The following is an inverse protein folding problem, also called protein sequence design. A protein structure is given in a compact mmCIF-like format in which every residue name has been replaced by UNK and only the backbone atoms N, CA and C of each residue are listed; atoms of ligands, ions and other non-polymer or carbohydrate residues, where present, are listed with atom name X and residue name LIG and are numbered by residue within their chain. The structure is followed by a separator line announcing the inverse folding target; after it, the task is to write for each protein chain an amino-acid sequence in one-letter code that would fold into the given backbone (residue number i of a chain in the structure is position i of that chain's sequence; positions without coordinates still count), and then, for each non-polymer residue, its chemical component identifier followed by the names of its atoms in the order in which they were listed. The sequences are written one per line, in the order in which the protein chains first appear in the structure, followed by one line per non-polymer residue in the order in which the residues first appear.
data_IF_363180542865
#
_entry.id   IF_363180542865
#
_cell.length_a   1.000
_cell.length_b   1.000
_cell.length_c   1.000
_cell.angle_alpha   90.00
_cell.angle_beta   90.00
_cell.angle_gamma   90.00
#
_symmetry.space_group_name_H-M   'P 1'
#
loop_
_entity.id
_entity.type
_entity.pdbx_description
1 polymer ?
#
# COMPACT_ATOMS: atom_id res chain seq x y z
N UNK A 1 3.27 10.31 14.03
CA UNK A 1 3.74 9.09 12.77
C UNK A 1 3.61 7.75 13.30
N UNK A 2 2.77 6.86 12.55
CA UNK A 2 2.40 5.70 13.33
C UNK A 2 3.59 4.22 13.04
N UNK A 3 4.42 4.19 14.50
CA UNK A 3 4.66 3.29 14.19
C UNK A 3 4.64 1.87 13.72
N UNK A 4 4.90 1.55 12.39
CA UNK A 4 4.09 0.57 11.57
C UNK A 4 5.74 -0.20 10.33
N UNK A 5 5.37 -1.62 10.94
CA UNK A 5 6.06 -2.76 11.01
C UNK A 5 5.74 -3.78 9.31
N UNK A 6 6.28 -3.50 8.07
CA UNK A 6 5.88 -4.29 7.14
C UNK A 6 6.58 -5.81 6.73
N UNK A 7 5.82 -6.40 6.53
CA UNK A 7 6.64 -8.24 6.25
C UNK A 7 7.07 -8.21 4.72
N UNK A 8 7.45 -8.03 4.00
CA UNK A 8 8.06 -8.21 2.74
C UNK A 8 8.29 -9.96 2.75
N UNK A 9 7.65 -10.60 1.84
CA UNK A 9 7.96 -11.97 1.47
C UNK A 9 7.45 -12.27 0.44
N UNK A 10 7.95 -13.30 -0.28
CA UNK A 10 7.80 -14.00 -1.69
C UNK A 10 7.00 -15.60 -0.99
N UNK A 11 5.69 -15.43 -1.32
CA UNK A 11 4.71 -16.23 -1.13
C UNK A 11 5.16 -17.67 -1.29
N UNK A 12 5.98 -17.95 -2.66
CA UNK A 12 5.96 -19.53 -3.13
C UNK A 12 7.28 -20.41 -2.59
N UNK A 13 8.17 -19.06 -1.92
CA UNK A 13 9.32 -19.02 -0.90
C UNK A 13 9.41 -19.50 0.69
N UNK A 14 7.97 -18.52 0.77
CA UNK A 14 8.08 -18.27 2.67
C UNK A 14 6.71 -18.22 2.99
N UNK A 15 5.60 -18.68 2.48
CA UNK A 15 4.22 -18.85 2.87
C UNK A 15 3.95 -19.35 4.47
N UNK A 16 4.88 -20.27 5.01
CA UNK A 16 4.34 -21.13 6.20
C UNK A 16 5.61 -19.97 7.34
N UNK A 17 6.24 -19.67 6.65
CA UNK A 17 6.93 -19.37 8.15
C UNK A 17 6.76 -17.54 7.89
N UNK A 18 6.19 -17.22 6.96
CA UNK A 18 5.55 -15.43 6.67
C UNK A 18 4.52 -15.03 8.00
N UNK A 19 3.52 -16.28 7.30
CA UNK A 19 1.87 -16.24 8.23
C UNK A 19 2.53 -16.75 9.45
N UNK A 20 3.15 -17.06 9.61
CA UNK A 20 3.53 -17.34 11.59
C UNK A 20 4.60 -16.11 11.97
N UNK A 21 5.21 -15.31 11.14
CA UNK A 21 6.25 -14.23 11.44
C UNK A 21 5.02 -13.25 11.98
N UNK A 22 4.35 -13.04 11.02
CA UNK A 22 2.74 -12.14 11.36
C UNK A 22 2.37 -12.25 12.10
N UNK A 23 1.55 -13.55 12.52
CA UNK A 23 0.86 -13.59 13.91
C UNK A 23 1.81 -13.39 15.08
N UNK A 24 2.75 -13.47 14.99
CA UNK A 24 3.44 -13.07 16.37
C UNK A 24 3.74 -11.48 16.75
N UNK A 25 3.90 -10.93 15.87
CA UNK A 25 4.18 -9.44 15.39
C UNK A 25 3.43 -9.15 15.43
N UNK A 26 2.10 -9.42 14.96
CA UNK A 26 0.79 -8.32 15.73
C UNK A 26 0.51 -9.26 16.92
N UNK A 27 0.39 -10.02 17.24
CA UNK A 27 0.25 -10.43 18.84
C UNK A 27 0.83 -9.46 19.64
N UNK A 28 1.66 -8.74 19.33
CA UNK A 28 2.89 -8.28 20.45
C UNK A 28 2.46 -6.78 19.92
N UNK A 29 2.44 -6.32 18.90
CA UNK A 29 2.72 -5.17 18.21
C UNK A 29 0.99 -4.49 17.61
N UNK A 30 0.38 -5.83 17.48
CA UNK A 30 -1.28 -5.43 17.25
C UNK A 30 -1.60 -5.26 15.67
N UNK A 31 -2.32 -5.63 15.69
CA UNK A 31 -3.04 -5.78 13.71
C UNK A 31 -2.97 -4.83 13.15
N UNK A 32 -2.88 -3.69 13.69
CA UNK A 32 -3.33 -2.43 12.96
C UNK A 32 -1.69 -1.58 12.85
N UNK A 33 -1.07 -2.47 13.25
CA UNK A 33 1.01 -2.07 13.13
C UNK A 33 1.82 -2.70 12.59
N UNK A 34 1.35 -3.74 12.02
CA UNK A 34 1.59 -4.70 11.21
C UNK A 34 0.77 -5.29 10.29
N UNK A 35 2.23 -4.88 9.09
CA UNK A 35 1.25 -5.21 7.31
C UNK A 35 1.94 -6.35 7.33
N UNK A 36 1.41 -7.40 6.16
CA UNK A 36 2.07 -8.02 5.56
C UNK A 36 1.37 -8.71 4.35
N UNK A 37 2.23 -8.83 2.97
CA UNK A 37 0.94 -9.16 1.84
C UNK A 37 0.80 -7.76 1.32
N UNK A 38 1.16 -7.87 -0.10
CA UNK A 38 0.12 -7.07 -0.92
C UNK A 38 -0.65 -7.38 -1.59
N UNK A 39 -1.47 -8.59 -1.14
CA UNK A 39 -2.90 -9.17 -1.64
C UNK A 39 -3.71 -9.13 -0.64
N UNK A 40 -3.41 -8.91 0.90
CA UNK A 40 -4.70 -7.74 1.55
C UNK A 40 -5.92 -7.21 1.24
N UNK A 41 -5.52 -6.95 0.28
CA UNK A 41 -6.27 -5.72 -0.69
C UNK A 41 -7.90 -6.35 -0.80
N UNK A 42 -8.52 -5.65 -0.09
CA UNK A 42 -9.72 -6.49 -0.53
C UNK A 42 -10.48 -6.71 -1.79
N UNK A 43 -11.56 -7.92 -1.97
CA UNK A 43 -11.33 -8.18 -3.28
C UNK A 43 -12.08 -6.88 -4.38
N UNK A 44 -11.70 -6.75 -4.68
CA UNK A 44 -12.10 -5.61 -6.18
C UNK A 44 -11.22 -4.24 -5.28
N UNK A 45 -10.67 -4.03 -4.74
CA UNK A 45 -9.53 -2.66 -4.87
C UNK A 45 -9.01 -3.13 -5.82
N UNK A 46 -8.58 -1.28 -6.24
CA UNK A 46 -7.65 -0.87 -7.36
C UNK A 46 -6.05 -1.68 -6.53
N UNK A 47 -5.47 -2.65 -7.49
CA UNK A 47 -4.15 -3.17 -6.32
C UNK A 47 -3.31 -2.12 -6.60
N UNK A 48 -3.18 -0.85 -7.22
CA UNK A 48 -1.89 -0.02 -7.23
C UNK A 48 -2.37 0.68 -5.94
N UNK A 49 -3.66 1.26 -6.05
CA UNK A 49 -3.41 2.43 -4.63
C UNK A 49 -3.67 1.26 -3.14
N UNK A 50 -3.56 0.66 -3.09
CA UNK A 50 -3.64 0.25 -1.70
C UNK A 50 -2.04 -0.43 -1.14
N UNK A 51 -1.00 -0.53 -1.86
CA UNK A 51 0.41 -0.34 -1.67
C UNK A 51 0.91 0.30 -1.40
N UNK A 52 1.14 1.55 -1.84
CA UNK A 52 2.38 2.58 -1.76
C UNK A 52 1.80 3.46 -0.33
N UNK A 53 0.99 3.66 0.07
CA UNK A 53 0.73 4.27 1.09
C UNK A 53 0.91 3.50 2.27
N UNK A 54 0.91 2.12 2.39
CA UNK A 54 1.32 0.96 3.49
C UNK A 54 2.48 0.90 3.88
N UNK A 55 3.61 1.26 2.61
CA UNK A 55 4.83 0.96 2.51
C UNK A 55 5.46 2.10 2.75
N UNK A 56 5.27 3.63 2.65
CA UNK A 56 5.95 4.55 2.94
C UNK A 56 5.73 4.92 3.86
N UNK A 57 4.78 4.73 4.78
CA UNK A 57 4.70 4.91 6.08
C UNK A 57 5.40 3.86 7.17
N UNK A 58 5.71 2.87 6.64
CA UNK A 58 6.70 1.80 7.73
C UNK A 58 7.58 2.22 8.24
N UNK A 59 8.61 2.33 8.97
CA UNK A 59 9.37 2.64 10.06
C UNK A 59 10.49 1.54 10.08
N UNK A 60 9.81 0.46 9.78
CA UNK A 60 10.34 -0.90 9.44
C UNK A 60 10.26 -1.72 8.56
N UNK A 61 11.00 -2.49 7.91
CA UNK A 61 10.60 -3.63 7.07
C UNK A 61 11.45 -4.87 6.93
N UNK A 62 10.86 -5.84 7.44
CA UNK A 62 11.18 -7.13 7.48
C UNK A 62 11.43 -8.12 5.87
N UNK A 63 12.40 -8.06 5.54
CA UNK A 63 12.61 -8.81 4.41
C UNK A 63 12.85 -10.35 4.89
N UNK A 64 11.43 -11.15 4.46
CA UNK A 64 12.32 -13.07 4.74
C UNK A 64 12.73 -13.86 3.36
N UNK A 65 14.08 -13.51 3.40
CA UNK A 65 14.48 -14.31 2.71
C UNK A 65 14.70 -16.03 3.41
N UNK A 66 14.09 -16.42 1.75
CA UNK A 66 13.95 -18.50 1.97
C UNK A 66 15.23 -18.87 1.17
N UNK A 67 15.32 -19.62 0.78
CA UNK A 67 16.28 -20.77 0.01
C UNK A 67 16.13 -20.12 -1.41
N UNK A 68 15.19 -20.09 -1.82
CA UNK A 68 14.85 -19.97 -3.33
C UNK A 68 14.44 -18.51 -3.41
N UNK A 69 14.50 -17.53 -2.42
CA UNK A 69 14.35 -15.87 -2.61
C UNK A 69 14.95 -15.13 -3.97
N UNK A 70 15.93 -15.44 -4.46
CA UNK A 70 17.11 -15.10 -5.09
C UNK A 70 17.09 -15.94 -6.27
N UNK A 71 16.54 -16.95 -6.34
CA UNK A 71 16.68 -18.44 -7.62
C UNK A 71 15.16 -18.19 -8.43
N UNK A 72 14.04 -17.88 -7.75
CA UNK A 72 12.95 -18.48 -8.02
C UNK A 72 12.45 -17.78 -9.50
N UNK A 73 11.91 -18.12 -10.15
CA UNK A 73 12.10 -18.06 -11.73
C UNK A 73 10.45 -18.00 -12.32
N UNK A 74 10.15 -17.30 -13.12
CA UNK A 74 8.42 -16.75 -13.93
C UNK A 74 8.48 -17.65 -14.57
N UNK A 75 7.36 -17.76 -15.35
CA UNK A 75 7.09 -18.66 -16.40
C UNK A 75 7.87 -18.77 -17.68
N UNK A 76 8.69 -17.65 -18.00
CA UNK A 76 9.60 -17.83 -18.90
C UNK A 76 10.68 -17.91 -18.66
N UNK A 77 10.87 -17.91 -17.42
CA UNK A 77 12.25 -18.75 -16.57
C UNK A 77 13.12 -17.96 -16.54
N UNK A 78 13.06 -16.37 -16.61
CA UNK A 78 13.83 -15.45 -16.06
C UNK A 78 13.62 -15.31 -14.60
N UNK A 79 14.90 -14.78 -13.80
CA UNK A 79 14.68 -14.97 -12.30
C UNK A 79 13.85 -13.70 -11.85
N UNK A 80 12.87 -13.49 -10.99
CA UNK A 80 12.12 -12.80 -10.63
C UNK A 80 12.73 -11.26 -10.13
N UNK A 81 13.73 -11.47 -9.45
CA UNK A 81 14.50 -10.76 -8.74
C UNK A 81 15.06 -9.76 -10.23
N UNK A 82 15.08 -10.36 -11.27
CA UNK A 82 15.94 -9.62 -12.52
C UNK A 82 14.54 -8.58 -13.04
N UNK A 83 13.02 -8.61 -12.89
CA UNK A 83 12.45 -8.01 -13.66
C UNK A 83 11.84 -6.81 -12.50
N UNK A 84 12.11 -6.18 -13.24
CA UNK A 84 12.13 -4.38 -12.70
C UNK A 84 10.38 -4.56 -12.22
N UNK A 85 9.49 -4.58 -11.95
CA UNK A 85 7.89 -4.93 -11.73
C UNK A 85 7.71 -6.32 -10.37
N UNK A 86 9.34 -7.32 -9.96
CA UNK A 86 9.09 -7.94 -9.28
C UNK A 86 8.31 -7.24 -7.80
N UNK A 87 7.57 -7.30 -7.04
CA UNK A 87 6.72 -6.61 -5.79
C UNK A 87 8.05 -6.69 -4.72
N UNK A 88 8.53 -7.85 -4.64
CA UNK A 88 9.64 -7.95 -3.46
C UNK A 88 10.92 -7.27 -4.02
N UNK A 89 11.11 -6.88 -4.69
CA UNK A 89 12.20 -5.85 -5.38
C UNK A 89 12.28 -4.40 -5.16
N UNK A 90 10.60 -4.09 -5.33
CA UNK A 90 10.34 -3.01 -5.62
C UNK A 90 9.69 -2.70 -4.05
N UNK A 91 9.60 -3.40 -3.71
CA UNK A 91 9.06 -2.97 -1.92
C UNK A 91 10.30 -2.89 -1.25
N UNK A 92 11.45 -3.73 -1.35
CA UNK A 92 13.12 -3.78 -0.11
C UNK A 92 13.88 -2.46 -0.79
N UNK A 93 13.78 -2.68 -2.27
CA UNK A 93 14.54 -1.46 -3.07
C UNK A 93 13.92 0.12 -2.96
N UNK A 94 12.66 0.53 -2.60
CA UNK A 94 12.16 1.72 -1.83
C UNK A 94 12.23 1.64 -0.53
N UNK A 95 12.43 0.22 0.33
CA UNK A 95 12.63 0.66 1.99
C UNK A 95 14.28 1.26 1.35
N UNK A 96 15.26 0.30 1.27
CA UNK A 96 16.86 0.46 1.05
C UNK A 96 17.12 2.28 0.78
N UNK A 97 16.55 2.53 0.03
CA UNK A 97 16.75 4.15 -0.50
C UNK A 97 15.85 5.35 0.22
N UNK A 98 14.90 4.47 1.73
CA UNK A 98 14.55 5.74 2.58
C UNK A 98 15.03 5.61 4.29
N UNK A 99 15.00 6.58 5.04
CA UNK A 99 15.51 6.05 6.39
C UNK A 99 14.70 5.21 7.01
N UNK A 100 14.21 4.05 6.47
CA UNK A 100 13.31 2.91 7.22
C UNK A 100 14.35 1.79 7.89
N UNK A 101 14.14 1.18 8.78
CA UNK A 101 15.03 0.09 9.38
C UNK A 101 14.90 -1.01 8.75
N UNK A 102 15.41 -1.40 7.37
CA UNK A 102 15.23 -2.77 6.72
C UNK A 102 15.81 -4.29 7.65
N UNK A 103 15.31 -5.01 7.94
CA UNK A 103 16.05 -6.07 8.59
C UNK A 103 15.75 -7.61 7.59
N UNK A 104 16.50 -7.69 7.19
CA UNK A 104 16.87 -8.82 6.39
C UNK A 104 16.73 -9.97 7.41
N UNK A 105 15.84 -11.10 6.91
CA UNK A 105 15.14 -12.57 8.18
C UNK A 105 15.61 -13.76 7.16
N UNK A 106 16.83 -14.57 7.89
CA UNK A 106 17.09 -15.34 6.99
C UNK A 106 16.09 -16.63 7.60
N UNK A 107 15.56 -17.66 6.87
CA UNK A 107 14.94 -18.68 7.01
C UNK A 107 15.19 -19.72 6.54
N UNK A 108 14.74 -20.65 7.73
CA UNK A 108 15.22 -22.31 7.55
C UNK A 108 16.90 -22.75 6.81
N UNK A 109 18.07 -22.12 7.10
CA UNK A 109 19.54 -21.92 6.77
C UNK A 109 19.94 -21.34 5.32
N UNK A 110 18.42 -20.35 5.17
CA UNK A 110 18.92 -19.44 3.98
C UNK A 110 19.97 -18.58 4.27
N UNK A 111 20.76 -18.42 2.90
CA UNK A 111 22.20 -17.87 2.73
C UNK A 111 22.08 -16.14 2.20
N UNK A 112 22.57 -15.19 2.65
CA UNK A 112 22.81 -14.04 2.05
C UNK A 112 23.03 -13.59 0.94
N UNK A 113 22.31 -13.11 0.09
CA UNK A 113 22.55 -12.75 -1.53
C UNK A 113 24.05 -12.32 -1.23
N UNK A 114 24.94 -12.24 -2.53
CA UNK A 114 26.25 -11.68 -2.49
C UNK A 114 25.37 -10.44 -3.41
N UNK A 115 26.22 -9.36 -3.75
CA UNK A 115 25.64 -8.24 -4.14
C UNK A 115 25.73 -8.00 -5.64
N UNK A 116 26.79 -9.07 -6.42
CA UNK A 116 26.92 -8.72 -7.41
C UNK A 116 25.42 -10.34 -8.02
N UNK A 117 24.70 -10.94 -6.88
CA UNK A 117 23.96 -11.88 -7.51
C UNK A 117 22.57 -10.78 -7.40
N UNK A 118 22.63 -9.63 -7.17
CA UNK A 118 21.20 -8.77 -6.66
C UNK A 118 21.51 -7.62 -7.67
N UNK A 119 19.82 -7.44 -8.32
CA UNK A 119 19.71 -5.95 -8.99
C UNK A 119 20.41 -5.01 -8.41
N UNK A 120 20.85 -3.55 -9.02
CA UNK A 120 21.89 -2.60 -8.09
C UNK A 120 20.84 -1.87 -7.25
N UNK A 121 19.46 -1.60 -7.37
CA UNK A 121 18.70 -1.26 -6.40
C UNK A 121 18.86 -1.71 -4.88
N UNK A 122 19.08 -3.08 -5.10
CA UNK A 122 18.64 -4.02 -3.83
C UNK A 122 20.16 -4.44 -2.95
N UNK A 123 21.22 -4.38 -3.86
CA UNK A 123 22.91 -3.99 -3.40
C UNK A 123 22.81 -3.47 -1.86
N UNK A 124 22.22 -2.89 -1.57
CA UNK A 124 22.76 -2.01 -0.21
C UNK A 124 21.80 -2.76 0.93
N UNK A 125 20.91 -4.11 0.62
CA UNK A 125 20.39 -5.27 1.28
C UNK A 125 21.64 -6.10 1.94
N UNK A 126 22.86 -6.32 0.93
CA UNK A 126 23.35 -6.99 1.67
C UNK A 126 24.82 -6.92 3.12
N UNK A 127 24.45 -4.78 3.04
CA UNK A 127 25.08 -4.45 4.11
C UNK A 127 24.18 -4.47 5.70
N UNK A 128 23.05 -4.84 5.66
CA UNK A 128 22.31 -5.41 6.36
C UNK A 128 22.41 -6.12 7.20
N UNK A 129 22.44 -6.33 8.53
CA UNK A 129 22.34 -7.42 9.68
C UNK A 129 21.12 -8.18 9.18
N UNK A 130 21.48 -9.25 8.89
CA UNK A 130 20.81 -10.68 9.03
C UNK A 130 20.59 -11.13 10.39
N UNK A 131 19.15 -11.44 10.53
CA UNK A 131 19.00 -12.12 11.46
C UNK A 131 18.51 -13.31 10.95
N UNK A 132 18.77 -14.81 12.18
CA UNK A 132 18.30 -15.91 11.44
C UNK A 132 16.84 -16.40 12.11
N UNK A 133 16.18 -17.15 11.36
CA UNK A 133 15.02 -17.56 12.36
C UNK A 133 15.11 -19.33 11.69
N UNK A 134 14.89 -20.30 13.00
CA UNK A 134 15.55 -21.48 12.70
C UNK A 134 13.87 -22.27 12.76
N UNK A 135 13.52 -23.02 12.62
CA UNK A 135 11.98 -23.66 12.67
C UNK A 135 12.31 -24.41 14.43
N UNK A 136 13.52 -25.38 14.71
CA UNK A 136 13.87 -25.87 15.89
C UNK A 136 13.87 -24.75 17.13
N UNK A 137 14.28 -23.60 16.82
CA UNK A 137 14.25 -22.72 18.10
C UNK A 137 13.65 -21.09 17.61
N UNK A 138 12.10 -21.19 16.79
CA UNK A 138 11.13 -19.95 16.29
C UNK A 138 10.53 -19.32 17.12
N UNK A 139 10.35 -20.11 17.89
CA UNK A 139 10.13 -19.33 19.70
C UNK A 139 10.84 -18.55 20.14
N UNK A 140 11.85 -18.69 20.31
CA UNK A 140 13.15 -17.48 21.20
C UNK A 140 13.40 -16.92 20.08
N UNK A 141 13.61 -17.44 18.59
CA UNK A 141 14.27 -16.47 17.51
C UNK A 141 12.88 -15.90 17.69
N UNK A 142 11.92 -15.51 17.68
CA UNK A 142 10.75 -14.69 17.58
C UNK A 142 10.89 -13.50 19.21
N UNK A 143 10.97 -13.99 19.88
CA UNK A 143 10.73 -13.34 21.17
C UNK A 143 12.23 -11.94 21.28
N UNK A 144 13.42 -12.94 20.23
CA UNK A 144 14.68 -12.29 20.45
C UNK A 144 14.56 -10.91 19.41
N UNK A 145 13.59 -11.48 18.08
CA UNK A 145 13.35 -10.48 17.39
C UNK A 145 12.04 -9.22 17.78
N UNK A 146 11.74 -9.66 18.42
CA UNK A 146 10.40 -8.88 18.78
C UNK A 146 11.54 -7.87 20.27
N UNK A 147 11.46 -8.03 20.99
CA UNK A 147 12.57 -7.21 21.70
C UNK A 147 13.68 -6.28 20.96
N UNK A 148 14.17 -6.47 20.10
CA UNK A 148 15.20 -5.64 19.08
C UNK A 148 14.33 -4.92 18.39
N UNK A 149 13.36 -5.48 18.04
CA UNK A 149 12.04 -4.38 17.15
C UNK A 149 11.61 -3.47 17.90
N UNK A 150 11.19 -3.89 19.33
CA UNK A 150 10.77 -3.06 20.37
C UNK A 150 11.78 -1.77 20.85
N UNK A 151 12.97 -2.23 21.00
CA UNK A 151 14.19 -1.21 21.68
C UNK A 151 13.90 -0.28 20.63
N UNK A 152 14.14 -0.66 19.24
CA UNK A 152 14.38 0.24 17.90
C UNK A 152 13.14 1.52 17.90
N UNK A 153 11.72 1.18 17.66
CA UNK A 153 10.80 2.09 18.18
C UNK A 153 10.68 2.70 19.07
N UNK A 154 10.98 2.24 20.17
CA UNK A 154 11.20 3.33 21.79
C UNK A 154 11.86 4.47 21.35
N UNK A 155 13.27 3.96 20.58
CA UNK A 155 14.29 4.72 20.74
C UNK A 155 13.88 6.10 19.98
N UNK A 156 12.97 6.03 19.13
CA UNK A 156 12.61 6.79 17.88
C UNK A 156 11.45 8.15 19.05
N UNK A 157 10.84 7.23 19.69
CA UNK A 157 9.89 8.10 20.76
C UNK A 157 10.59 8.79 21.50
N UNK A 158 11.70 8.72 22.44
CA UNK A 158 12.28 9.90 22.83
C UNK A 158 12.96 10.75 21.80
N UNK A 159 13.70 10.71 20.40
CA UNK A 159 14.18 11.55 19.71
C UNK A 159 13.02 12.42 19.45
N UNK A 160 11.55 11.72 18.65
CA UNK A 160 10.77 12.64 18.29
C UNK A 160 9.88 13.53 19.66
N UNK A 161 9.73 13.31 20.44
CA UNK A 161 9.70 14.42 21.91
C UNK A 161 10.41 15.00 22.23
N UNK A 162 11.45 14.93 22.54
CA UNK A 162 12.95 16.18 22.40
C UNK A 162 13.18 17.21 21.24
N UNK A 163 12.39 16.61 19.96
CA UNK A 163 12.52 17.53 18.93
C UNK A 163 11.00 18.69 18.83
N UNK A 164 10.68 18.82 19.59
CA UNK A 164 9.08 19.63 20.18
C UNK A 164 9.50 20.46 21.11
N UNK A 165 10.40 20.57 21.92
CA UNK A 165 10.87 21.20 23.27
C UNK A 165 11.37 22.88 22.14
N UNK A 166 10.77 23.69 22.20
CA UNK A 166 11.56 25.35 22.12
C UNK A 166 12.54 25.32 22.74
N UNK A 167 13.45 25.56 22.21
CA UNK A 167 14.62 26.55 22.50
C UNK A 167 14.50 27.45 23.49
N UNK A 168 14.47 27.58 24.42
CA UNK A 168 14.56 28.18 25.52
C UNK A 168 15.99 28.11 26.55
N UNK A 169 16.66 29.10 25.19
CA UNK A 169 18.08 29.57 26.05
C UNK A 169 18.34 30.23 27.43
N UNK A 170 19.04 29.04 27.97
CA UNK A 170 20.04 29.51 29.06
C UNK A 170 20.24 30.76 29.81
N UNK A 171 19.04 30.46 30.80
CA UNK A 171 19.58 31.50 31.87
C UNK A 171 18.88 30.80 33.18
N UNK A 172 18.89 29.72 33.23
CA UNK A 172 18.49 29.38 34.89
C UNK A 172 19.30 28.21 35.75
N UNK A 173 20.54 28.60 35.69
CA UNK A 173 21.76 27.70 36.33
C UNK A 173 21.86 28.00 37.57
N UNK A 174 21.23 29.13 37.88
CA UNK A 174 21.84 30.23 39.12
C UNK A 174 20.73 30.26 39.77
N UNK A 175 19.30 29.68 40.06
CA UNK A 175 18.38 29.98 40.89
C UNK A 175 18.40 28.64 41.14
N UNK A 176 18.38 27.54 41.34
CA UNK A 176 18.14 25.95 41.30
C UNK A 176 18.95 25.58 42.98
N UNK A 177 20.08 26.61 42.49
CA UNK A 177 20.87 26.47 43.86
C UNK A 177 20.56 27.12 45.34
N UNK A 178 19.86 28.27 44.87
CA UNK A 178 19.44 29.27 46.16
C UNK A 178 17.68 28.06 46.79
N UNK A 179 17.26 27.71 46.12
CA UNK A 179 16.36 27.48 47.10
C UNK A 179 16.35 25.73 47.33
N UNK A 180 17.50 24.35 47.01
CA UNK A 180 17.96 23.50 47.49
C UNK A 180 18.26 24.13 49.11
N UNK A 181 19.18 25.09 49.28
CA UNK A 181 19.83 25.62 50.66
C UNK A 181 18.38 25.80 51.64
N UNK A 182 17.21 26.45 50.86
CA UNK A 182 16.64 26.70 52.21
C UNK A 182 15.05 25.54 52.43
N UNK A 183 15.51 24.91 51.42
CA UNK A 183 14.68 23.52 51.67
C UNK A 183 15.34 22.28 52.62
N UNK A 184 16.47 22.44 52.66
CA UNK A 184 17.34 21.44 53.85
C UNK A 184 17.02 22.10 55.30
N UNK A 185 16.83 23.19 55.21
CA UNK A 185 16.68 24.12 56.98
C UNK A 185 15.37 24.00 57.10
N UNK A 186 14.16 23.80 55.94
CA UNK A 186 12.95 23.61 56.42
C UNK A 186 12.65 22.04 56.91
N UNK A 187 13.44 21.28 55.65
CA UNK A 187 13.32 19.67 56.54
C UNK A 187 14.16 19.11 57.80
N UNK A 188 15.07 19.67 57.74
CA UNK A 188 16.21 19.08 59.12
C UNK A 188 14.91 19.19 60.29
N UNK A 189 14.08 20.34 60.59
CA UNK A 189 13.75 20.58 62.26
C UNK A 189 12.31 19.32 61.83
N UNK A 190 11.58 19.27 60.90
CA UNK A 190 10.28 18.50 61.18
C UNK A 190 10.68 16.80 61.42
N UNK A 191 12.27 16.12 61.03
CA UNK A 191 12.50 15.00 61.29
C UNK A 191 12.51 14.55 62.70
N UNK A 192 12.86 15.65 63.83
CA UNK A 192 13.62 15.47 64.84
C UNK A 192 12.13 15.23 65.64
N UNK A 193 11.07 15.99 65.23
CA UNK A 193 9.48 16.11 65.72
C UNK A 193 8.74 14.67 65.67
N UNK A 194 8.93 13.83 64.19
CA UNK A 194 8.22 12.89 63.98
C UNK A 194 8.91 11.49 64.71
N UNK A 195 9.94 11.61 64.98
CA UNK A 195 10.56 10.75 65.98
C UNK A 195 10.10 10.04 67.37
N UNK A 196 9.11 11.04 67.73
CA UNK A 196 8.44 11.50 68.93
C UNK A 196 7.42 10.43 69.38
N UNK A 197 6.81 10.03 67.74
CA UNK A 197 5.15 9.85 67.70
C UNK A 197 5.24 7.98 67.53
N UNK A 198 5.96 7.46 68.19
CA UNK A 198 6.00 5.76 67.81
C UNK A 198 6.02 5.11 69.41
N UNK A 199 4.70 5.19 70.28
CA UNK A 199 4.55 4.75 71.69
C UNK A 199 2.99 4.43 71.65
N UNK A 200 2.24 3.50 71.61
CA UNK A 200 1.00 2.73 71.33
C UNK A 200 0.82 2.52 70.19
N UNK A 201 0.60 1.05 69.57
CA UNK A 201 -0.17 0.18 70.59
C UNK A 201 0.30 -1.32 69.97
N UNK A 202 0.16 -2.24 70.89
CA UNK A 202 0.70 -3.92 70.38
C UNK A 202 -0.75 -4.56 70.21
N UNK A 203 -0.46 -5.87 69.34
CA UNK A 203 -1.48 -6.58 69.49
C UNK A 203 -1.61 -7.69 68.66
N UNK A 204 -1.92 -8.96 67.99
CA UNK A 204 -2.20 -10.06 66.97
C UNK A 204 -3.18 -10.24 67.58
N UNK A 205 -3.54 -12.09 67.13
CA UNK A 205 -3.34 -12.88 65.86
C UNK A 205 -4.79 -13.22 65.46
N UNK A 206 -4.91 -13.70 64.48
CA UNK A 206 -5.45 -14.95 63.54
C UNK A 206 -6.80 -15.97 64.10
N UNK A 207 -7.78 -15.79 62.81
CA UNK A 207 -8.53 -17.34 62.72
C UNK A 207 -8.46 -17.50 61.48
N UNK A 208 -8.18 -19.16 61.26
CA UNK A 208 -8.71 -19.53 59.92
C UNK A 208 -10.20 -20.11 59.46
N UNK A 209 -10.55 -20.70 58.76
CA UNK A 209 -11.99 -21.80 58.68
C UNK A 209 -11.81 -21.71 57.11
N UNK A 210 -12.06 -23.43 56.65
CA UNK A 210 -12.35 -23.75 55.51
C UNK A 210 -13.82 -23.52 55.57
N UNK A 211 -14.10 -24.16 54.10
CA UNK A 211 -15.25 -25.00 53.70
C UNK A 211 -15.74 -25.57 52.33
N UNK A 212 -15.82 -26.81 52.31
CA UNK A 212 -15.82 -28.07 51.03
C UNK A 212 -16.94 -27.62 50.26
N UNK A 213 -16.93 -28.31 48.71
CA UNK A 213 -17.96 -29.01 48.18
C UNK A 213 -17.98 -29.04 46.61
N UNK A 214 -17.09 -30.05 46.12
CA UNK A 214 -18.42 -31.02 45.41
C UNK A 214 -17.97 -30.79 44.01
N UNK A 215 -17.21 -31.25 42.93
CA UNK A 215 -17.42 -32.45 42.67
C UNK A 215 -18.62 -32.83 41.46
N UNK A 216 -18.38 -32.98 40.44
CA UNK A 216 -18.92 -34.61 39.39
C UNK A 216 -18.39 -34.37 37.95
N UNK A 217 -18.20 -35.87 37.08
CA UNK A 217 -17.19 -36.00 36.42
C UNK A 217 -18.43 -36.61 35.05
N UNK A 218 -17.47 -36.55 33.69
CA UNK A 218 -18.21 -37.78 32.84
C UNK A 218 -18.32 -36.58 31.46
N UNK A 219 -17.60 -37.15 30.38
CA UNK A 219 -17.49 -37.33 29.03
C UNK A 219 -18.62 -38.20 28.22
N UNK A 220 -18.50 -38.31 27.16
CA UNK A 220 -17.93 -37.90 26.00
C UNK A 220 -18.53 -37.63 24.73
N UNK A 221 -18.23 -37.27 23.50
CA UNK A 221 -18.53 -37.71 21.97
C UNK A 221 -19.68 -37.33 21.02
N UNK A 222 -19.35 -36.95 20.10
CA UNK A 222 -19.78 -37.04 18.99
C UNK A 222 -19.54 -36.02 17.97
N UNK A 223 -18.68 -37.55 16.95
CA UNK A 223 -18.03 -37.26 15.28
C UNK A 223 -18.93 -36.70 14.38
N UNK A 224 -18.36 -35.67 13.50
CA UNK A 224 -19.51 -35.52 12.43
C UNK A 224 -18.59 -35.90 10.85
N UNK A 225 -19.26 -36.82 9.82
CA UNK A 225 -19.14 -37.47 8.81
C UNK A 225 -18.44 -36.78 7.86
N UNK A 226 -17.71 -37.92 7.04
CA UNK A 226 -17.10 -37.13 5.75
C UNK A 226 -17.47 -36.55 4.39
N UNK A 227 -16.96 -35.73 3.55
CA UNK A 227 -17.16 -35.14 2.56
C UNK A 227 -16.98 -35.91 1.35
N UNK A 228 -17.57 -36.20 0.32
CA UNK A 228 -17.71 -36.75 -0.78
C UNK A 228 -16.50 -36.09 -1.97
N UNK A 229 -15.68 -37.03 -2.50
CA UNK A 229 -14.53 -36.16 -4.14
C UNK A 229 -15.81 -36.06 -4.74
N UNK A 230 -15.26 -34.93 -5.60
CA UNK A 230 -15.74 -34.80 -6.94
C UNK A 230 -14.63 -35.27 -8.00
N UNK A 231 -14.76 -36.00 -8.93
CA UNK A 231 -13.99 -36.03 -10.18
C UNK A 231 -13.26 -34.86 -11.06
N UNK A 232 -12.12 -35.02 -11.72
CA UNK A 232 -12.00 -34.38 -12.56
C UNK A 232 -12.11 -34.87 -13.98
N UNK A 233 -12.72 -34.06 -15.18
CA UNK A 233 -12.72 -34.42 -16.46
C UNK A 233 -11.27 -34.20 -17.31
N UNK A 234 -11.06 -35.10 -17.51
CA UNK A 234 -9.49 -35.50 -18.69
C UNK A 234 -10.01 -34.20 -19.87
N UNK A 235 -8.83 -33.30 -20.27
CA UNK A 235 -8.73 -33.04 -21.16
C UNK A 235 -8.52 -33.41 -22.65
N UNK A 236 -9.38 -33.56 -23.61
CA UNK A 236 -8.55 -34.41 -24.90
C UNK A 236 -8.81 -32.66 -25.75
N UNK A 237 -7.13 -33.27 -26.66
CA UNK A 237 -6.58 -32.31 -27.18
C UNK A 237 -7.15 -33.29 -28.62
N UNK A 238 -7.77 -31.12 -29.57
CA UNK A 238 -7.74 -31.61 -30.88
C UNK A 238 -6.81 -30.21 -32.00
N UNK A 239 -6.51 -30.82 -32.48
CA UNK A 239 -5.48 -30.31 -33.58
C UNK A 239 -5.73 -29.31 -34.54
N UNK A 240 -4.67 -28.13 -34.74
CA UNK A 240 -4.92 -27.21 -36.16
C UNK A 240 -5.05 -27.76 -37.20
N UNK A 241 -5.00 -26.81 -38.07
CA UNK A 241 -4.49 -27.19 -39.46
C UNK A 241 -3.88 -25.60 -39.90
N UNK A 242 -3.06 -25.96 -40.00
CA UNK A 242 -2.05 -25.58 -41.40
C UNK A 242 -2.17 -24.06 -42.33
N UNK A 243 -1.48 -23.35 -42.47
CA UNK A 243 -1.80 -21.42 -43.44
C UNK A 243 -2.24 -21.84 -44.64
N UNK A 244 -2.68 -21.02 -44.80
CA UNK A 244 -2.84 -20.52 -46.82
C UNK A 244 -1.74 -19.93 -47.75
N UNK A 245 -1.34 -20.29 -48.47
CA UNK A 245 -0.55 -19.94 -49.44
C UNK A 245 -0.10 -18.04 -49.81
N UNK A 246 0.76 -17.71 -49.66
CA UNK A 246 1.27 -16.47 -50.71
C UNK A 246 0.93 -16.23 -52.04
N UNK A 247 -0.24 -14.82 -52.53
CA UNK A 247 -0.14 -15.44 -54.07
C UNK A 247 0.49 -13.95 -54.00
N UNK A 248 0.85 -13.56 -55.45
CA UNK A 248 2.43 -12.61 -55.88
C UNK A 248 1.90 -11.28 -56.20
N UNK A 249 2.71 -10.35 -55.86
CA UNK A 249 3.21 -9.28 -56.57
C UNK A 249 2.41 -8.66 -57.82
N UNK A 250 1.71 -7.98 -58.33
CA UNK A 250 1.72 -6.99 -59.51
C UNK A 250 1.82 -5.80 -58.92
N UNK A 251 3.25 -5.12 -59.98
CA UNK A 251 3.32 -3.50 -60.10
C UNK A 251 3.56 -3.44 -61.81
N UNK A 252 3.31 -2.64 -62.40
CA UNK A 252 3.40 -1.24 -62.08
C UNK A 252 1.87 -0.49 -63.14
N UNK A 253 1.68 0.34 -62.98
CA UNK A 253 1.19 1.23 -63.38
C UNK A 253 1.21 2.87 -62.87
N UNK A 254 1.34 3.87 -63.90
CA UNK A 254 2.01 5.32 -63.39
C UNK A 254 0.30 5.80 -63.18
N UNK A 255 0.29 6.70 -61.80
CA UNK A 255 -0.36 7.64 -61.25
C UNK A 255 0.05 9.12 -61.66
N UNK A 256 -0.91 9.53 -62.68
CA UNK A 256 -0.30 11.51 -62.41
C UNK A 256 -0.17 12.07 -60.81
N UNK A 257 0.18 13.01 -60.70
CA UNK A 257 0.95 13.85 -59.85
C UNK A 257 -0.16 14.67 -59.60
N UNK A 258 -0.63 14.17 -58.47
CA UNK A 258 -1.94 15.44 -57.68
C UNK A 258 -1.57 16.93 -57.77
N UNK A 259 -1.77 17.52 -58.21
CA UNK A 259 -2.49 18.73 -57.85
C UNK A 259 -2.81 19.36 -56.96
N UNK A 260 -1.82 20.23 -55.80
CA UNK A 260 -2.03 20.63 -54.57
C UNK A 260 -3.15 21.50 -54.29
N UNK A 261 -4.22 21.00 -54.48
CA UNK A 261 -5.69 21.34 -54.14
C UNK A 261 -5.09 22.04 -52.47
N UNK A 262 -4.82 23.24 -52.27
CA UNK A 262 -5.03 23.82 -50.71
C UNK A 262 -6.42 23.52 -49.95
N UNK A 263 -5.90 22.67 -48.71
CA UNK A 263 -6.87 22.11 -47.68
C UNK A 263 -7.08 23.19 -47.70
N UNK A 264 -8.33 24.06 -47.05
CA UNK A 264 -8.77 24.70 -45.92
C UNK A 264 -8.35 24.55 -44.36
N UNK A 265 -8.17 25.07 -44.07
CA UNK A 265 -7.83 25.02 -43.11
C UNK A 265 -8.79 24.17 -42.04
N UNK A 266 -8.37 23.38 -41.32
CA UNK A 266 -10.33 23.24 -40.39
C UNK A 266 -10.35 23.95 -39.60
N UNK A 267 -11.50 24.37 -38.94
CA UNK A 267 -12.48 25.22 -38.31
C UNK A 267 -11.76 24.87 -36.80
N UNK A 268 -10.98 25.97 -36.05
CA UNK A 268 -10.55 25.18 -34.83
C UNK A 268 -11.86 24.56 -33.81
N UNK A 269 -11.87 23.71 -33.46
CA UNK A 269 -12.31 22.50 -32.88
C UNK A 269 -12.74 23.37 -31.60
N UNK A 270 -14.03 24.19 -30.97
CA UNK A 270 -14.47 24.57 -29.99
C UNK A 270 -13.85 23.97 -28.74
N UNK A 271 -13.30 25.12 -27.56
CA UNK A 271 -12.28 24.26 -26.58
C UNK A 271 -13.10 23.63 -25.47
N UNK A 272 -14.50 23.95 -25.72
CA UNK A 272 -15.78 23.09 -24.63
C UNK A 272 -16.80 22.47 -25.64
N UNK A 273 -17.21 21.26 -25.10
CA UNK A 273 -18.50 20.81 -25.67
C UNK A 273 -19.21 20.84 -24.50
N UNK A 274 -21.19 20.69 -25.08
CA UNK A 274 -21.65 19.66 -23.96
C UNK A 274 -22.08 18.56 -24.96
N UNK A 275 -22.29 17.12 -24.15
CA UNK A 275 -22.62 15.98 -24.92
C UNK A 275 -24.28 16.04 -25.31
N UNK A 276 -24.45 14.88 -25.83
CA UNK A 276 -25.79 14.66 -25.35
C UNK A 276 -27.01 14.65 -24.09
N UNK A 277 -26.23 14.26 -23.60
CA UNK A 277 -26.66 14.36 -22.13
C UNK A 277 -26.67 15.25 -21.22
N UNK A 278 -26.03 16.93 -21.60
CA UNK A 278 -25.62 18.02 -21.26
C UNK A 278 -24.63 18.29 -20.00
N UNK A 279 -23.54 17.09 -20.05
CA UNK A 279 -21.98 16.54 -19.38
C UNK A 279 -20.50 17.91 -20.38
N UNK A 280 -20.29 18.88 -19.60
CA UNK A 280 -19.54 19.45 -20.31
C UNK A 280 -18.02 18.76 -20.37
N UNK A 281 -17.37 18.89 -21.49
CA UNK A 281 -16.68 18.40 -21.85
C UNK A 281 -15.44 18.83 -22.20
N UNK A 282 -13.81 19.19 -21.76
CA UNK A 282 -12.98 19.99 -22.53
C UNK A 282 -12.23 19.73 -23.49
N UNK A 283 -11.82 20.08 -24.61
CA UNK A 283 -11.15 19.54 -25.83
C UNK A 283 -9.49 20.00 -24.99
N UNK A 284 -8.86 18.28 -25.39
CA UNK A 284 -7.32 18.32 -25.29
C UNK A 284 -6.79 18.17 -26.49
N UNK A 285 -6.14 18.75 -26.91
CA UNK A 285 -4.81 19.05 -28.61
C UNK A 285 -4.04 18.38 -28.93
N UNK A 286 -4.45 17.96 -30.17
CA UNK A 286 -3.35 16.77 -30.54
C UNK A 286 -1.66 17.39 -29.97
N UNK A 287 -1.26 16.35 -29.94
CA UNK A 287 0.51 16.26 -29.94
C UNK A 287 0.70 15.44 -28.95
N UNK A 288 1.71 15.80 -28.96
CA UNK A 288 3.32 14.97 -28.30
C UNK A 288 3.44 15.25 -26.74
N UNK A 289 3.29 14.33 -26.09
CA UNK A 289 3.68 15.09 -24.27
C UNK A 289 4.74 13.37 -23.96
N UNK A 290 4.92 14.23 -22.94
CA UNK A 290 6.07 13.50 -21.81
C UNK A 290 4.77 12.51 -20.91
N UNK A 291 4.68 11.13 -21.14
CA UNK A 291 4.10 10.52 -20.27
C UNK A 291 5.12 9.40 -19.57
N UNK A 292 4.43 9.44 -17.71
CA UNK A 292 5.37 8.54 -16.65
C UNK A 292 6.24 9.25 -16.17
N UNK A 293 7.36 8.43 -15.55
CA UNK A 293 8.17 9.39 -14.75
C UNK A 293 9.09 8.17 -14.59
N UNK A 294 10.28 8.90 -14.77
CA UNK A 294 11.57 8.21 -14.36
C UNK A 294 12.16 8.16 -12.84
N UNK A 295 11.38 8.73 -11.90
CA UNK A 295 11.52 9.02 -10.09
C UNK A 295 10.65 7.62 -9.72
N UNK A 296 11.75 7.68 -8.99
CA UNK A 296 11.43 6.37 -8.14
C UNK A 296 10.66 5.94 -6.77
N UNK A 297 9.83 7.17 -6.72
CA UNK A 297 8.53 6.96 -5.42
C UNK A 297 7.84 5.41 -6.40
N UNK A 298 7.05 5.08 -4.54
CA UNK A 298 6.52 4.34 -4.57
C UNK A 298 5.55 3.86 -5.87
N UNK A 299 4.44 5.06 -5.85
CA UNK A 299 3.45 5.16 -6.89
C UNK A 299 4.23 5.42 -8.19
N UNK A 300 5.53 5.77 -8.62
CA UNK A 300 5.76 6.03 -9.63
C UNK A 300 6.15 4.88 -10.59
N UNK A 301 6.68 3.69 -10.32
CA UNK A 301 7.12 2.00 -10.42
C UNK A 301 6.21 2.16 -12.06
N UNK A 302 4.47 1.94 -11.52
CA UNK A 302 3.93 2.20 -12.40
C UNK A 302 3.50 2.45 -13.95
N UNK A 303 4.10 3.67 -13.53
CA UNK A 303 4.12 4.42 -14.59
C UNK A 303 5.33 4.97 -15.18
N UNK A 304 6.87 4.12 -14.97
CA UNK A 304 7.98 3.86 -15.87
C UNK A 304 7.61 3.43 -17.08
N UNK A 305 8.84 3.66 -18.06
CA UNK A 305 9.64 4.45 -17.73
C UNK A 305 8.88 6.35 -18.31
N UNK A 306 9.80 6.80 -18.24
CA UNK A 306 9.18 8.57 -18.57
C UNK A 306 9.26 8.41 -20.20
N UNK A 307 8.64 8.43 -20.95
CA UNK A 307 8.83 8.14 -22.71
C UNK A 307 7.92 9.23 -23.39
N UNK A 308 7.92 9.75 -24.25
CA UNK A 308 7.22 10.43 -25.53
C UNK A 308 5.93 10.12 -25.89
N UNK A 309 4.86 10.26 -26.06
CA UNK A 309 3.91 9.49 -26.84
C UNK A 309 3.02 10.69 -27.18
N UNK A 310 2.55 10.57 -28.50
CA UNK A 310 1.77 11.03 -29.25
C UNK A 310 0.05 10.92 -29.40
N UNK A 311 -0.47 12.03 -29.05
CA UNK A 311 -1.97 11.65 -29.11
C UNK A 311 -2.98 12.37 -30.22
N UNK A 312 -3.94 12.33 -30.78
CA UNK A 312 -5.05 13.06 -31.69
C UNK A 312 -5.43 13.83 -30.90
N UNK A 313 -6.34 14.94 -31.35
CA UNK A 313 -7.17 15.55 -29.65
C UNK A 313 -8.27 14.80 -29.67
N UNK A 314 -9.02 15.01 -28.32
CA UNK A 314 -10.20 14.43 -28.12
C UNK A 314 -10.46 15.15 -27.19
N UNK A 315 -12.01 14.92 -26.92
CA UNK A 315 -12.68 15.41 -25.82
C UNK A 315 -13.06 14.94 -24.31
N UNK A 316 -12.53 15.27 -23.40
CA UNK A 316 -12.94 14.29 -22.38
C UNK A 316 -13.40 15.36 -20.90
N UNK A 317 -14.29 14.78 -20.09
CA UNK A 317 -15.14 14.94 -19.50
C UNK A 317 -14.47 16.13 -18.08
N UNK A 318 -15.28 16.97 -17.88
CA UNK A 318 -14.48 18.21 -17.62
C UNK A 318 -14.35 17.44 -15.69
N UNK A 319 -15.10 17.11 -15.32
CA UNK A 319 -15.18 16.85 -14.00
C UNK A 319 -15.45 15.25 -13.60
N UNK A 320 -15.12 14.50 -12.74
CA UNK A 320 -15.40 13.24 -12.66
C UNK A 320 -17.21 13.16 -12.51
N UNK A 321 -17.47 12.08 -13.33
CA UNK A 321 -19.23 11.36 -12.98
C UNK A 321 -19.34 11.68 -12.11
N UNK A 322 -20.31 12.63 -11.68
CA UNK A 322 -21.50 12.97 -10.23
C UNK A 322 -22.48 11.52 -9.81
N UNK A 323 -22.33 11.53 -8.46
CA UNK A 323 -24.01 10.64 -8.35
C UNK A 323 -25.04 10.36 -8.98
N UNK A 324 -25.15 11.93 -9.43
CA UNK A 324 -26.56 12.24 -10.19
C UNK A 324 -26.57 11.36 -11.41
N UNK A 325 -25.39 11.81 -11.91
CA UNK A 325 -24.70 11.47 -13.51
C UNK A 325 -24.93 9.82 -13.57
N UNK A 326 -24.78 9.26 -12.57
CA UNK A 326 -24.53 7.83 -12.54
C UNK A 326 -25.30 6.76 -12.26
N UNK A 327 -27.06 7.82 -11.61
CA UNK A 327 -27.90 7.53 -10.78
C UNK A 327 -28.50 7.26 -12.07
N UNK A 328 -28.57 8.34 -12.90
CA UNK A 328 -29.75 8.05 -14.25
C UNK A 328 -29.25 6.48 -15.28
N UNK A 329 -28.11 6.29 -14.83
CA UNK A 329 -27.91 5.04 -15.93
C UNK A 329 -28.34 3.85 -14.95
N UNK A 330 -28.29 4.32 -13.53
CA UNK A 330 -29.18 2.98 -12.74
C UNK A 330 -30.19 3.22 -12.78
N UNK A 331 -31.06 4.22 -12.58
CA UNK A 331 -32.46 4.35 -12.90
C UNK A 331 -33.07 3.32 -14.06
N UNK A 332 -32.57 3.59 -15.19
CA UNK A 332 -32.95 2.93 -16.24
C UNK A 332 -32.35 1.61 -16.55
N UNK A 333 -31.53 0.50 -15.50
CA UNK A 333 -31.30 -0.65 -15.14
C UNK A 333 -29.69 -0.85 -16.02
N UNK A 334 -29.49 -0.53 -16.27
CA UNK A 334 -28.38 -0.11 -17.46
C UNK A 334 -26.60 -0.34 -16.48
N UNK A 335 -26.70 0.40 -15.76
CA UNK A 335 -25.47 0.55 -14.64
C UNK A 335 -26.16 -0.28 -13.55
N UNK A 336 -24.58 -1.22 -12.86
CA UNK A 336 -24.97 -1.34 -11.62
C UNK A 336 -24.97 -0.34 -10.19
N UNK A 337 -25.38 -0.28 -9.14
CA UNK A 337 -25.71 0.53 -8.44
C UNK A 337 -23.81 0.62 -7.68
N UNK A 338 -23.43 1.60 -6.43
CA UNK A 338 -22.26 1.28 -6.50
C UNK A 338 -22.38 0.11 -5.53
N UNK A 339 -21.47 -0.26 -5.20
CA UNK A 339 -21.03 -1.45 -4.22
C UNK A 339 -21.06 -1.35 -2.21
N UNK A 340 -21.08 0.42 -2.58
CA UNK A 340 -20.91 0.99 -1.13
C UNK A 340 -21.55 2.31 -1.10
N UNK A 341 -22.84 2.81 -0.58
CA UNK A 341 -23.81 3.76 -0.41
C UNK A 341 -23.41 5.07 -0.21
N UNK A 342 -22.31 4.69 0.47
CA UNK A 342 -21.57 5.78 2.21
C UNK A 342 -20.54 5.58 1.54
N UNK A 343 -19.67 7.30 2.01
CA UNK A 343 -18.15 7.11 1.98
C UNK A 343 -17.51 7.01 3.34
N UNK A 344 -16.25 6.96 3.68
CA UNK A 344 -15.49 7.07 4.85
C UNK A 344 -15.80 8.16 5.81
N UNK A 345 -16.25 8.96 5.55
CA UNK A 345 -16.63 10.39 6.23
C UNK A 345 -18.05 10.39 6.59
N UNK A 346 -18.81 9.85 5.03
CA UNK A 346 -20.61 10.28 4.84
C UNK A 346 -21.17 9.20 4.71
N UNK A 347 -21.92 8.53 5.82
CA UNK A 347 -23.04 7.27 6.27
C UNK A 347 -24.15 7.42 5.11
N UNK A 348 -24.06 8.04 4.73
CA UNK A 348 -25.42 8.81 3.37
C UNK A 348 -24.41 9.73 2.26
N UNK A 349 -24.04 9.16 1.61
CA UNK A 349 -23.16 9.22 -0.02
C UNK A 349 -24.03 9.81 -1.09
N UNK A 350 -24.08 8.32 -2.33
CA UNK A 350 -24.84 8.04 -3.18
C UNK A 350 -26.22 8.87 -3.44
N UNK A 351 -26.81 8.13 -2.46
CA UNK A 351 -28.44 8.55 -2.52
C UNK A 351 -28.69 9.89 -1.80
N UNK A 352 -28.06 10.54 -1.29
CA UNK A 352 -27.93 11.58 -0.42
C UNK A 352 -27.89 13.10 -1.77
N UNK A 353 -29.21 14.19 -2.39
CA UNK A 353 -28.99 15.15 -2.71
C UNK A 353 -28.27 15.84 -2.39
N UNK A 354 -27.22 16.22 -1.21
CA UNK A 354 -26.42 17.02 -0.97
C UNK A 354 -25.33 16.65 -1.08
N UNK A 355 -25.40 15.57 -1.93
CA UNK A 355 -24.04 15.17 -2.91
C UNK A 355 -23.90 15.08 -3.95
N UNK A 356 -24.99 15.04 -4.92
CA UNK A 356 -25.89 14.77 -6.19
C UNK A 356 -24.46 15.13 -7.09
N UNK A 357 -23.76 16.55 -6.86
CA UNK A 357 -22.90 16.58 -7.94
C UNK A 357 -21.26 16.14 -7.44
N UNK A 358 -21.20 15.30 -6.48
CA UNK A 358 -19.82 14.96 -6.03
C UNK A 358 -19.73 13.63 -6.82
N UNK A 359 -18.01 13.03 -7.10
CA UNK A 359 -17.51 12.10 -7.53
C UNK A 359 -18.32 10.92 -7.46
N UNK A 360 -19.19 10.34 -8.20
CA UNK A 360 -19.52 9.00 -7.63
C UNK A 360 -18.19 8.10 -7.35
N UNK A 361 -18.50 7.13 -6.10
CA UNK A 361 -17.80 6.75 -5.78
C UNK A 361 -17.74 4.72 -5.73
N UNK A 362 -16.92 3.91 -5.50
CA UNK A 362 -16.99 2.57 -4.90
C UNK A 362 -18.07 1.66 -6.16
N UNK A 363 -17.74 2.32 -7.44
CA UNK A 363 -18.30 1.47 -8.44
C UNK A 363 -16.78 0.67 -9.30
N UNK A 364 -17.26 -0.29 -10.00
CA UNK A 364 -16.43 -1.24 -10.74
C UNK A 364 -16.13 -0.88 -12.14
N UNK A 365 -14.70 -0.76 -12.80
CA UNK A 365 -14.28 -0.77 -13.81
C UNK A 365 -15.48 -1.03 -15.04
N UNK A 366 -16.22 -2.36 -14.64
CA UNK A 366 -17.19 -2.82 -15.67
C UNK A 366 -18.41 -1.39 -15.67
N UNK A 367 -18.86 -0.90 -14.39
CA UNK A 367 -19.83 -0.40 -14.29
C UNK A 367 -19.82 0.91 -15.39
N UNK A 368 -18.73 1.54 -14.64
CA UNK A 368 -18.09 2.79 -15.15
C UNK A 368 -17.61 3.01 -17.02
N UNK A 369 -17.09 1.58 -17.91
CA UNK A 369 -17.80 1.29 -18.60
C UNK A 369 -18.82 1.08 -19.50
N UNK A 370 -19.89 0.66 -18.66
CA UNK A 370 -21.28 0.52 -18.99
C UNK A 370 -21.79 2.11 -18.88
N UNK A 371 -21.18 2.80 -18.66
CA UNK A 371 -21.89 4.17 -18.09
C UNK A 371 -21.28 4.73 -19.11
N UNK A 372 -20.07 4.71 -19.19
CA UNK A 372 -19.49 5.55 -20.64
C UNK A 372 -20.16 5.11 -21.82
N UNK A 373 -20.31 4.03 -22.17
CA UNK A 373 -21.07 3.22 -23.39
C UNK A 373 -22.40 3.89 -24.06
N UNK A 374 -23.05 3.59 -22.39
CA UNK A 374 -24.60 4.34 -22.26
C UNK A 374 -24.45 5.90 -22.84
N UNK A 375 -23.60 6.18 -21.62
CA UNK A 375 -23.73 7.71 -22.67
C UNK A 375 -23.22 8.28 -24.17
N UNK A 376 -22.92 6.90 -24.78
CA UNK A 376 -22.39 7.51 -26.15
C UNK A 376 -20.94 8.05 -26.00
N UNK A 377 -20.12 7.50 -25.08
CA UNK A 377 -18.76 7.71 -24.64
C UNK A 377 -18.05 6.24 -24.19
N UNK A 378 -16.92 6.45 -23.94
CA UNK A 378 -15.70 6.06 -23.19
C UNK A 378 -14.93 5.89 -22.21
N UNK A 379 -14.13 4.92 -21.90
CA UNK A 379 -13.33 5.26 -20.48
C UNK A 379 -12.02 6.21 -21.79
N UNK A 380 -11.53 7.34 -20.89
CA UNK A 380 -9.99 7.46 -21.43
C UNK A 380 -9.04 6.42 -21.19
N UNK A 381 -7.80 6.32 -22.53
CA UNK A 381 -6.95 5.44 -22.38
C UNK A 381 -5.73 6.41 -21.31
N UNK A 382 -5.42 5.38 -20.79
CA UNK A 382 -4.01 5.92 -19.66
C UNK A 382 -3.57 6.76 -20.09
N UNK A 383 -2.99 7.09 -21.55
CA UNK A 383 -2.37 8.28 -21.92
C UNK A 383 -3.21 9.07 -22.05
N UNK A 384 -4.30 9.19 -22.47
CA UNK A 384 -5.39 10.47 -22.74
C UNK A 384 -5.64 11.03 -21.05
N UNK A 385 -5.43 10.24 -19.83
CA UNK A 385 -5.96 10.28 -18.76
C UNK A 385 -4.70 11.40 -18.60
N UNK A 386 -3.64 11.05 -18.28
CA UNK A 386 -1.99 10.96 -17.88
C UNK A 386 -2.43 13.13 -18.66
N UNK A 387 -2.77 12.74 -19.92
CA UNK A 387 -1.95 14.36 -20.78
C UNK A 387 -2.95 15.02 -20.25
N UNK A 388 -4.54 14.64 -20.23
CA UNK A 388 -5.44 15.77 -19.53
C UNK A 388 -4.99 16.42 -18.15
N UNK A 389 -4.50 15.12 -17.26
CA UNK A 389 -4.34 15.75 -15.90
C UNK A 389 -3.10 16.59 -16.06
N UNK A 390 -2.02 16.04 -16.32
CA UNK A 390 -0.23 16.39 -16.47
C UNK A 390 -0.34 17.75 -17.05
N UNK A 391 -0.79 17.91 -18.20
CA UNK A 391 -0.57 18.90 -19.80
C UNK A 391 1.07 18.67 -19.78
N UNK A 392 1.31 19.81 -20.70
CA UNK A 392 2.88 19.43 -21.80
C UNK A 392 3.92 19.94 -20.89
N UNK A 393 4.08 20.36 -18.68
CA UNK A 393 4.48 20.60 -18.56
C UNK A 393 5.10 19.67 -17.46
N UNK A 394 5.11 18.66 -17.70
CA UNK A 394 5.97 17.69 -16.38
C UNK A 394 5.30 17.81 -14.78
N UNK A 395 4.39 18.47 -14.69
CA UNK A 395 4.24 18.88 -13.18
C UNK A 395 4.17 17.71 -12.58
N UNK A 396 3.85 17.60 -11.50
CA UNK A 396 3.68 16.27 -10.16
C UNK A 396 2.44 16.12 -9.69
N UNK A 397 1.48 17.56 -9.87
CA UNK A 397 0.55 17.27 -9.66
C UNK A 397 -0.44 17.57 -11.02
N UNK A 398 -2.20 18.13 -10.46
CA UNK A 398 -2.63 18.83 -11.55
C UNK A 398 -3.13 19.94 -11.85
N UNK A 399 -2.99 20.53 -10.25
CA UNK A 399 -2.87 21.85 -9.73
C UNK A 399 -1.34 22.63 -9.58
N UNK A 400 -0.15 21.34 -10.13
CA UNK A 400 1.37 21.92 -10.28
C UNK A 400 2.16 21.20 -9.19
N UNK A 401 3.50 21.91 -8.93
CA UNK A 401 3.97 21.07 -7.86
C UNK A 401 4.38 21.30 -6.37
N UNK A 402 2.74 21.65 -6.24
CA UNK A 402 2.84 22.04 -4.53
C UNK A 402 2.20 20.92 -3.92
N UNK A 403 2.65 20.13 -2.97
CA UNK A 403 2.43 18.71 -2.30
C UNK A 403 0.48 19.05 -1.92
N UNK A 404 -0.11 18.37 -2.02
CA UNK A 404 -1.14 18.63 -1.32
C UNK A 404 -1.62 18.66 0.29
N UNK A 405 -2.35 19.22 -0.01
CA UNK A 405 -2.22 19.95 2.27
C UNK A 405 -2.80 18.96 3.08
#
# INVERSE_FOLDING_TARGET
MANNIFISYRRADTEGYAGRIYDRLAEHFGDERVFMDVNDIRIGQDFVDAIGDEIIACQIVVVLIGSQWLSLKDAMGQRRLDDPHDFVRLEVGSALKRDALVVPVLLNGASMPSADELPPDLAALTRRNAYEIRHRHFENDMKTLISELTEYLACECDDAEAATMPQRASRYRNWVWLLTILGILIFGGGFLWWRNQTQNDSEQPITASQTMLAANAVTPSETPPPIPTSETPTVTQTSSPTPLPPTSTETPSQTPTPTITETPSPTPYPTQILDAMGIQMMLVPAGTFTMGTDGYGYWDIVAHPMHEVTLPDYYIDKFEVSNSQYARCVDVGICEAPSLLGSKQRQTYYENPTYADFPVIYVSWHSAQDFCTWRGGRLPTEAEWEKAARGNDQRAYPWGDEKPN
#
